data_IF_871706334428
#
_entry.id   IF_871706334428
#
_cell.length_a   1.000
_cell.length_b   1.000
_cell.length_c   1.000
_cell.angle_alpha   90.00
_cell.angle_beta   90.00
_cell.angle_gamma   90.00
#
_symmetry.space_group_name_H-M   'P 1'
#
loop_
_entity.id
_entity.type
_entity.pdbx_description
1 polymer ?
#
# COMPACT_ATOMS: atom_id res chain seq x y z
N UNK A 1 0.31 30.64 27.85
CA UNK A 1 0.15 28.76 28.30
C UNK A 1 -1.00 28.11 27.10
N UNK A 2 0.56 27.19 26.43
CA UNK A 2 -0.32 26.66 25.06
C UNK A 2 -0.85 25.38 25.34
N UNK A 3 -2.28 25.36 24.62
CA UNK A 3 -3.27 24.30 24.12
C UNK A 3 -2.22 23.55 23.75
N UNK A 4 -0.73 23.06 23.02
CA UNK A 4 -0.51 22.07 22.75
C UNK A 4 0.19 21.32 24.20
N UNK A 5 0.25 21.69 25.18
CA UNK A 5 1.00 20.85 26.62
C UNK A 5 -0.37 19.75 27.32
N UNK A 6 -1.83 20.70 27.13
CA UNK A 6 -3.11 19.90 27.11
C UNK A 6 -3.50 18.41 26.86
N UNK A 7 -2.98 18.49 25.04
CA UNK A 7 -3.05 17.74 24.38
C UNK A 7 -1.93 16.42 24.62
N UNK A 8 -0.90 16.94 25.21
CA UNK A 8 -0.04 15.98 25.33
C UNK A 8 0.30 14.68 26.41
N UNK A 9 -0.76 15.11 27.87
CA UNK A 9 -1.30 14.69 28.75
C UNK A 9 -2.68 13.91 28.46
N UNK A 10 -3.21 13.74 26.95
CA UNK A 10 -4.62 12.98 26.90
C UNK A 10 -4.14 12.10 25.74
N UNK A 11 -3.22 12.51 24.64
CA UNK A 11 -3.46 11.96 23.70
C UNK A 11 -1.76 11.73 22.91
N UNK A 12 -1.83 9.69 23.53
CA UNK A 12 -0.23 9.00 23.42
C UNK A 12 0.21 9.36 22.22
N UNK A 13 1.28 9.71 22.29
CA UNK A 13 1.96 9.60 20.69
C UNK A 13 1.75 9.11 19.69
N UNK A 14 1.25 7.63 19.60
CA UNK A 14 0.48 6.38 19.33
C UNK A 14 -0.86 7.41 18.63
N UNK A 15 -1.67 7.87 18.91
CA UNK A 15 -2.98 8.55 18.57
C UNK A 15 -2.51 9.88 17.54
N UNK A 16 -1.20 10.55 17.77
CA UNK A 16 -0.82 12.01 16.97
C UNK A 16 -0.05 11.37 15.37
N UNK A 17 0.26 9.84 15.52
CA UNK A 17 0.56 9.12 14.59
C UNK A 17 -0.48 8.41 13.97
N UNK A 18 -1.81 8.09 14.67
CA UNK A 18 -2.73 7.62 13.83
C UNK A 18 -2.92 8.68 13.10
N UNK A 19 -3.61 9.85 13.56
CA UNK A 19 -4.29 10.95 13.63
C UNK A 19 -3.64 11.63 11.61
N UNK A 20 -2.34 11.24 11.56
CA UNK A 20 -1.52 11.84 10.82
C UNK A 20 -1.62 10.37 9.93
N UNK A 21 -1.59 9.44 9.91
CA UNK A 21 -1.88 8.54 9.29
C UNK A 21 -3.25 8.49 8.65
N UNK A 22 -4.38 8.44 9.30
CA UNK A 22 -5.58 8.86 8.82
C UNK A 22 -5.88 10.11 7.89
N UNK A 23 -5.00 11.13 7.88
CA UNK A 23 -4.89 12.30 7.39
C UNK A 23 -4.76 11.90 5.68
N UNK A 24 -3.30 11.32 5.76
CA UNK A 24 -3.09 10.18 4.57
C UNK A 24 -3.79 9.71 3.73
N UNK A 25 -4.77 8.57 4.91
CA UNK A 25 -5.83 7.68 4.00
C UNK A 25 -7.09 8.83 3.66
N UNK A 26 -7.41 9.79 4.83
CA UNK A 26 -8.49 11.01 3.95
C UNK A 26 -7.76 11.20 2.78
N UNK A 27 -6.82 11.67 2.44
CA UNK A 27 -6.27 12.35 1.50
C UNK A 27 -6.15 11.57 -0.25
N UNK A 28 -5.53 10.18 0.09
CA UNK A 28 -5.67 8.98 -0.71
C UNK A 28 -7.39 8.76 -0.92
N UNK A 29 -8.01 9.04 0.13
CA UNK A 29 -9.28 8.69 -0.36
C UNK A 29 -10.28 9.98 -1.25
N UNK A 30 -9.62 11.16 -1.29
CA UNK A 30 -9.75 12.04 -1.34
C UNK A 30 -9.24 11.90 -3.58
N UNK A 31 -8.19 11.45 -3.19
CA UNK A 31 -7.39 11.60 -4.61
C UNK A 31 -8.53 10.07 -5.71
N UNK A 32 -8.80 8.84 -4.60
CA UNK A 32 -9.79 8.42 -5.49
C UNK A 32 -11.21 8.61 -5.77
N UNK A 33 -11.77 9.42 -4.96
CA UNK A 33 -13.13 9.82 -5.31
C UNK A 33 -12.70 10.94 -6.34
N UNK A 34 -11.36 11.78 -6.73
CA UNK A 34 -11.57 12.67 -7.45
C UNK A 34 -10.68 11.71 -8.49
N UNK A 35 -10.79 10.58 -8.80
CA UNK A 35 -10.27 9.48 -9.61
C UNK A 35 -8.59 9.91 -10.25
N UNK A 36 -7.85 10.87 -9.56
CA UNK A 36 -6.61 11.10 -9.26
C UNK A 36 -5.63 10.27 -9.08
N UNK A 37 -4.96 10.23 -9.79
CA UNK A 37 -3.34 8.97 -9.38
C UNK A 37 -2.76 9.86 -9.35
N UNK A 38 -1.69 9.46 -7.96
CA UNK A 38 -0.84 9.98 -6.88
C UNK A 38 0.61 9.60 -7.69
N UNK A 39 1.21 10.39 -8.64
CA UNK A 39 2.92 10.48 -9.08
C UNK A 39 3.17 9.86 -10.19
N UNK A 40 2.02 9.55 -11.35
CA UNK A 40 2.16 9.13 -12.57
C UNK A 40 2.20 10.58 -13.63
N UNK A 41 3.17 10.67 -14.19
CA UNK A 41 3.68 11.19 -15.19
C UNK A 41 2.85 11.38 -16.42
N UNK A 42 2.70 12.29 -17.77
CA UNK A 42 2.53 11.79 -18.72
C UNK A 42 3.64 10.90 -19.69
N UNK A 43 3.32 9.59 -19.92
CA UNK A 43 4.55 8.80 -20.95
C UNK A 43 4.60 7.11 -19.38
N UNK A 44 4.45 7.70 -18.37
CA UNK A 44 4.48 6.80 -17.38
C UNK A 44 3.68 5.29 -17.48
N UNK A 45 4.25 3.94 -17.52
CA UNK A 45 3.00 3.23 -17.12
C UNK A 45 2.79 2.78 -16.33
N UNK A 46 1.34 2.80 -15.80
CA UNK A 46 1.24 2.58 -14.70
C UNK A 46 0.70 0.85 -14.04
N UNK A 47 0.82 0.18 -13.19
CA UNK A 47 0.64 -0.99 -12.93
C UNK A 47 -0.48 -0.96 -11.78
N UNK A 48 -1.53 -1.50 -11.17
CA UNK A 48 -1.99 -1.13 -10.35
C UNK A 48 -1.64 -2.85 -9.49
N UNK A 49 -2.04 -3.10 -8.20
CA UNK A 49 -1.56 -4.24 -7.33
C UNK A 49 -3.02 -4.52 -6.48
N UNK A 50 -4.02 -3.62 -6.77
CA UNK A 50 -4.88 -3.83 -5.65
C UNK A 50 -6.02 -4.71 -6.13
N UNK A 51 -6.14 -5.45 -7.10
CA UNK A 51 -7.30 -6.16 -7.64
C UNK A 51 -7.17 -7.49 -6.74
N UNK A 52 -6.37 -7.77 -6.16
CA UNK A 52 -6.16 -9.63 -5.18
C UNK A 52 -6.96 -8.93 -4.30
N UNK A 53 -7.21 -7.94 -3.48
CA UNK A 53 -7.26 -8.26 -2.33
C UNK A 53 -9.15 -7.32 -2.33
N UNK A 54 -9.49 -7.21 -2.84
CA UNK A 54 -10.90 -6.62 -3.17
C UNK A 54 -11.71 -7.77 -2.64
N UNK A 55 -11.88 -8.74 -3.05
CA UNK A 55 -12.90 -9.60 -1.86
C UNK A 55 -12.61 -9.48 -0.44
N UNK A 56 -11.56 -9.90 -0.05
CA UNK A 56 -11.30 -9.81 1.24
C UNK A 56 -11.42 -8.74 1.97
N UNK A 57 -11.12 -7.53 1.35
CA UNK A 57 -11.61 -6.35 1.68
C UNK A 57 -13.54 -5.98 1.89
N UNK A 58 -14.03 -6.33 0.80
CA UNK A 58 -15.30 -6.11 1.01
C UNK A 58 -15.89 -6.77 1.51
N UNK A 59 -15.47 -8.05 2.03
CA UNK A 59 -16.04 -8.87 2.87
C UNK A 59 -15.91 -8.59 4.08
N UNK A 60 -14.93 -8.20 4.65
CA UNK A 60 -14.49 -7.66 5.74
C UNK A 60 -15.35 -6.13 5.98
N UNK A 61 -15.92 -5.13 4.95
CA UNK A 61 -16.34 -4.02 4.89
C UNK A 61 -17.89 -4.87 4.96
N UNK A 62 -18.24 -5.58 4.46
CA UNK A 62 -19.96 -5.92 4.48
C UNK A 62 -19.67 -6.86 5.91
N UNK A 63 -18.80 -7.87 6.60
CA UNK A 63 -19.20 -8.25 8.18
C UNK A 63 -19.26 -6.72 9.03
N UNK A 64 -18.41 -5.72 9.15
CA UNK A 64 -18.85 -5.05 9.87
C UNK A 64 -20.07 -4.01 9.77
N UNK A 65 -20.74 -4.31 8.93
CA UNK A 65 -21.89 -3.32 8.42
C UNK A 65 -23.17 -4.66 9.46
N UNK A 66 -23.08 -5.88 9.23
CA UNK A 66 -24.07 -6.71 9.62
C UNK A 66 -23.14 -6.69 11.14
N UNK A 67 -22.36 -6.36 11.65
CA UNK A 67 -21.80 -6.57 13.01
C UNK A 67 -22.71 -5.27 13.56
N UNK A 68 -22.40 -4.21 12.78
CA UNK A 68 -23.29 -2.71 13.37
C UNK A 68 -24.69 -2.78 13.52
N UNK A 69 -25.15 -3.39 12.62
CA UNK A 69 -26.57 -3.58 12.70
C UNK A 69 -27.29 -4.67 14.23
N UNK A 70 -26.28 -5.98 14.04
CA UNK A 70 -26.38 -6.65 15.32
C UNK A 70 -26.38 -6.01 16.58
N UNK A 71 -25.03 -5.21 16.90
CA UNK A 71 -25.08 -4.33 18.14
C UNK A 71 -25.87 -3.15 18.16
N UNK A 72 -26.24 -2.30 16.71
CA UNK A 72 -27.70 -1.42 17.23
C UNK A 72 -29.16 -1.65 17.74
N UNK A 73 -29.29 -3.60 17.39
CA UNK A 73 -30.51 -3.84 18.03
C UNK A 73 -30.04 -4.03 19.39
N UNK A 74 -28.87 -4.62 19.78
CA UNK A 74 -28.41 -5.19 21.11
C UNK A 74 -28.26 -4.12 21.52
N UNK A 75 -28.00 -3.23 21.78
CA UNK A 75 -27.47 -2.00 22.94
C UNK A 75 -28.74 -1.06 22.56
N UNK A 76 -30.33 -1.39 21.78
CA UNK A 76 -31.29 -0.37 21.72
C UNK A 76 -31.68 0.22 22.91
N UNK A 77 -31.81 -0.17 24.38
CA UNK A 77 -31.70 0.13 25.38
C UNK A 77 -30.61 1.04 25.78
N UNK A 78 -29.66 0.86 25.45
CA UNK A 78 -28.32 1.59 26.17
C UNK A 78 -27.84 2.65 25.02
N UNK A 79 -28.00 3.70 25.14
CA UNK A 79 -28.51 5.01 24.10
C UNK A 79 -26.61 5.56 23.97
N UNK A 80 -26.36 5.08 25.11
CA UNK A 80 -24.94 5.59 25.39
C UNK A 80 -23.92 4.85 24.70
N UNK A 81 -23.46 3.80 25.10
CA UNK A 81 -23.41 2.24 24.88
C UNK A 81 -23.71 1.93 22.58
N UNK A 82 -24.62 2.16 22.50
CA UNK A 82 -25.01 2.41 20.82
C UNK A 82 -24.56 3.50 20.12
N UNK A 83 -24.11 5.22 20.53
CA UNK A 83 -23.27 5.86 20.01
C UNK A 83 -22.12 5.86 20.02
N UNK A 84 -21.82 5.05 21.13
CA UNK A 84 -20.01 4.32 21.10
C UNK A 84 -19.98 3.88 20.06
N UNK A 85 -20.50 2.69 20.63
CA UNK A 85 -20.39 1.30 19.16
C UNK A 85 -20.37 2.07 17.77
N UNK A 86 -21.45 2.90 17.70
CA UNK A 86 -21.61 3.45 16.18
C UNK A 86 -20.53 4.43 15.42
N UNK A 87 -19.76 5.18 16.36
CA UNK A 87 -19.16 5.51 16.11
C UNK A 87 -17.44 5.00 15.84
N UNK A 88 -17.23 4.25 16.33
CA UNK A 88 -16.35 3.26 16.48
C UNK A 88 -16.40 2.11 15.07
N UNK A 89 -17.41 2.19 14.79
CA UNK A 89 -18.09 1.33 13.25
C UNK A 89 -17.66 1.99 12.10
N UNK A 90 -18.10 3.30 12.23
CA UNK A 90 -18.00 3.96 11.31
C UNK A 90 -16.43 4.75 11.07
N UNK A 91 -15.68 4.83 12.36
CA UNK A 91 -14.59 4.89 11.63
C UNK A 91 -13.93 4.04 11.71
N UNK A 92 -13.82 2.59 11.95
CA UNK A 92 -13.43 1.26 11.25
C UNK A 92 -13.75 1.62 9.65
N UNK A 93 -14.54 1.49 9.15
CA UNK A 93 -15.51 1.61 8.15
C UNK A 93 -14.61 2.59 7.06
N UNK A 94 -14.32 3.29 7.95
CA UNK A 94 -13.82 5.18 6.84
C UNK A 94 -12.14 4.48 7.12
N UNK A 95 -11.41 3.96 7.88
CA UNK A 95 -9.97 3.62 8.09
C UNK A 95 -10.00 2.22 6.64
N UNK A 96 -10.74 1.37 6.87
CA UNK A 96 -10.63 0.14 5.29
C UNK A 96 -10.86 0.80 3.95
N UNK A 97 -11.81 1.82 4.02
CA UNK A 97 -11.82 2.51 2.62
C UNK A 97 -10.98 3.29 2.33
N UNK A 98 -10.13 3.89 3.15
CA UNK A 98 -8.69 4.34 3.43
C UNK A 98 -7.53 3.75 2.79
N UNK A 99 -7.82 2.66 4.06
CA UNK A 99 -6.37 1.33 3.10
C UNK A 99 -6.59 1.36 1.77
N UNK A 100 -8.03 0.86 1.29
CA UNK A 100 -8.20 0.77 0.00
C UNK A 100 -7.77 2.02 -0.89
N UNK A 101 -8.14 2.89 -1.19
CA UNK A 101 -8.23 3.91 -1.52
C UNK A 101 -6.43 4.57 -1.73
N UNK A 102 -6.09 4.00 -0.50
CA UNK A 102 -4.54 4.35 -0.74
C UNK A 102 -3.43 3.11 -2.07
N UNK A 103 -4.32 1.72 -1.82
CA UNK A 103 -4.02 1.12 -2.30
C UNK A 103 -4.07 1.23 -3.72
N UNK A 104 -5.13 1.86 -4.33
CA UNK A 104 -5.60 2.13 -5.68
C UNK A 104 -5.31 3.28 -6.16
N UNK A 105 -4.79 4.41 -5.93
CA UNK A 105 -4.43 5.96 -5.78
C UNK A 105 -3.00 5.46 -6.15
N UNK A 106 -2.05 4.76 -5.96
CA UNK A 106 -0.75 4.63 -5.89
C UNK A 106 -0.13 3.51 -6.35
N UNK A 107 -0.32 3.26 -7.76
CA UNK A 107 -0.02 2.41 -8.66
C UNK A 107 1.57 1.84 -8.40
N UNK A 108 2.09 1.02 -8.98
CA UNK A 108 3.41 0.63 -9.24
C UNK A 108 3.68 1.50 -10.81
N UNK A 109 5.09 2.81 -10.76
CA UNK A 109 4.92 3.24 -12.19
C UNK A 109 6.11 2.73 -12.33
N UNK A 110 6.49 2.57 -13.82
CA UNK A 110 7.47 2.19 -14.38
C UNK A 110 7.86 3.75 -15.80
N UNK A 111 8.62 4.31 -15.47
CA UNK A 111 8.91 5.38 -16.24
C UNK A 111 10.25 6.08 -15.87
N UNK A 112 10.85 6.85 -16.83
CA UNK A 112 12.23 7.75 -16.70
C UNK A 112 13.43 6.83 -16.23
N UNK A 113 13.31 5.31 -17.02
CA UNK A 113 14.63 4.32 -16.47
C UNK A 113 14.24 3.74 -15.12
N UNK A 114 13.59 4.16 -14.08
CA UNK A 114 12.84 3.65 -12.67
C UNK A 114 11.84 3.00 -12.98
N UNK A 115 12.07 1.95 -11.99
CA UNK A 115 10.87 0.66 -11.59
C UNK A 115 10.48 1.48 -9.89
N UNK A 116 9.69 2.30 -9.95
CA UNK A 116 8.90 3.13 -8.77
C UNK A 116 7.92 1.89 -7.79
N UNK A 117 8.24 1.18 -7.00
CA UNK A 117 7.62 0.31 -6.41
C UNK A 117 7.12 0.75 -5.17
N UNK A 118 5.83 0.22 -5.17
CA UNK A 118 4.23 0.91 -4.07
C UNK A 118 3.46 0.18 -3.79
N UNK A 119 3.56 -0.32 -2.17
CA UNK A 119 2.35 -0.80 -1.86
C UNK A 119 1.69 -0.13 -0.76
N UNK A 120 0.65 0.51 -1.39
CA UNK A 120 -0.11 1.78 -0.34
C UNK A 120 0.69 2.83 -0.20
N UNK A 121 0.23 3.45 0.85
CA UNK A 121 0.61 4.34 1.60
C UNK A 121 1.99 4.02 2.07
N UNK A 122 2.46 2.84 2.47
CA UNK A 122 3.62 2.37 3.27
C UNK A 122 5.05 2.18 2.92
N UNK A 123 4.99 2.09 1.38
CA UNK A 123 6.06 1.34 0.55
C UNK A 123 5.99 2.45 -0.13
N UNK A 124 7.44 3.24 -0.67
CA UNK A 124 7.67 3.82 -1.82
C UNK A 124 9.16 3.61 -2.38
N UNK A 125 9.60 2.50 -2.83
CA UNK A 125 11.02 1.77 -3.37
C UNK A 125 11.12 2.56 -4.86
N UNK A 126 12.62 3.24 -5.39
CA UNK A 126 12.77 3.59 -6.48
C UNK A 126 13.97 3.01 -6.90
N UNK A 127 13.51 1.83 -7.65
CA UNK A 127 14.90 1.01 -8.27
C UNK A 127 14.99 1.26 -9.45
N UNK A 128 16.67 2.22 -9.57
CA UNK A 128 16.96 1.93 -11.36
C UNK A 128 17.21 0.96 -11.78
N UNK A 129 16.31 1.10 -13.06
CA UNK A 129 16.42 -0.34 -14.16
C UNK A 129 17.96 -0.92 -14.41
N UNK A 130 18.94 -0.02 -14.55
CA UNK A 130 20.62 -0.37 -14.40
C UNK A 130 20.75 -1.28 -13.29
N UNK A 131 20.23 -1.37 -11.66
CA UNK A 131 20.44 -2.13 -10.78
C UNK A 131 19.89 -3.35 -11.04
N UNK A 132 18.96 -4.08 -12.08
CA UNK A 132 18.08 -5.21 -12.46
C UNK A 132 19.02 -5.57 -12.43
N UNK A 133 19.36 -7.12 -11.90
CA UNK A 133 20.06 -8.77 -13.04
C UNK A 133 18.87 -9.16 -13.66
N UNK A 134 17.83 -9.34 -13.20
CA UNK A 134 16.97 -10.38 -13.13
C UNK A 134 15.39 -9.83 -12.87
N UNK A 135 14.15 -10.47 -13.86
CA UNK A 135 12.94 -10.43 -13.30
C UNK A 135 12.58 -11.28 -14.00
N UNK A 136 12.15 -12.62 -12.38
CA UNK A 136 11.58 -13.81 -12.40
C UNK A 136 10.17 -13.39 -12.27
N UNK A 137 9.24 -13.98 -13.48
CA UNK A 137 7.38 -14.59 -13.13
C UNK A 137 7.16 -15.64 -12.40
N UNK A 138 6.94 -15.38 -10.32
CA UNK A 138 7.34 -16.60 -9.78
C UNK A 138 6.01 -16.09 -8.91
N UNK A 139 5.13 -16.90 -8.44
CA UNK A 139 3.75 -16.76 -7.70
C UNK A 139 3.98 -17.47 -6.39
N UNK A 140 4.31 -16.77 -5.45
CA UNK A 140 4.56 -17.09 -3.90
C UNK A 140 3.81 -17.07 -2.98
N UNK A 141 3.40 -17.58 -2.31
CA UNK A 141 2.27 -17.88 -0.90
C UNK A 141 2.91 -17.77 0.35
N UNK A 142 4.18 -17.74 0.46
CA UNK A 142 4.76 -18.38 1.91
C UNK A 142 6.21 -17.32 1.45
N UNK A 143 6.49 -16.69 3.08
CA UNK A 143 7.75 -15.50 2.47
C UNK A 143 8.35 -15.70 3.87
N UNK A 144 8.98 -17.01 4.73
CA UNK A 144 10.07 -16.72 5.70
C UNK A 144 10.84 -15.64 5.03
N UNK A 145 10.51 -14.24 5.95
CA UNK A 145 11.78 -12.82 6.00
C UNK A 145 12.99 -13.21 5.29
N UNK A 146 13.65 -13.64 4.25
CA UNK A 146 15.14 -13.87 4.64
C UNK A 146 15.88 -12.55 4.57
N UNK A 147 16.92 -12.32 5.23
CA UNK A 147 17.98 -11.32 5.34
C UNK A 147 17.68 -10.80 3.79
N UNK A 148 17.50 -9.88 3.42
CA UNK A 148 17.93 -8.66 2.51
C UNK A 148 16.91 -9.33 1.52
N UNK A 149 15.92 -9.71 1.83
CA UNK A 149 14.52 -9.96 1.05
C UNK A 149 13.55 -8.72 1.24
N UNK A 150 12.87 -7.85 0.39
CA UNK A 150 11.41 -7.13 0.30
C UNK A 150 10.50 -8.18 -0.26
N UNK A 151 9.45 -7.96 0.61
CA UNK A 151 8.57 -8.99 0.02
C UNK A 151 7.21 -7.96 0.03
N UNK A 152 6.83 -7.78 -0.95
CA UNK A 152 5.43 -7.26 -0.56
C UNK A 152 4.29 -8.10 -1.31
N UNK A 153 4.00 -8.41 -0.61
CA UNK A 153 2.44 -9.41 -1.08
C UNK A 153 1.31 -8.57 -1.08
N UNK A 154 0.32 -8.59 -1.66
CA UNK A 154 -1.09 -8.77 -2.14
C UNK A 154 -1.62 -9.99 -1.75
N UNK A 155 -2.86 -10.35 -0.78
CA UNK A 155 -3.32 -11.18 -0.75
C UNK A 155 -2.41 -12.52 0.15
N UNK A 156 -1.26 -12.34 0.56
CA UNK A 156 -0.61 -13.18 1.03
C UNK A 156 0.23 -13.70 -0.39
N UNK A 157 0.05 -13.31 -1.51
CA UNK A 157 0.54 -13.15 -2.79
C UNK A 157 1.71 -12.96 -3.45
N UNK A 158 2.78 -12.95 -3.77
CA UNK A 158 3.67 -12.28 -4.74
C UNK A 158 3.80 -12.73 -5.99
N UNK A 159 3.81 -11.94 -7.40
CA UNK A 159 4.03 -12.58 -8.60
C UNK A 159 5.03 -11.93 -9.28
N UNK A 160 5.69 -11.45 -8.81
CA UNK A 160 7.26 -11.23 -9.43
C UNK A 160 8.31 -11.32 -8.23
N UNK A 161 9.74 -11.49 -9.07
CA UNK A 161 10.45 -11.44 -7.93
C UNK A 161 11.89 -10.85 -8.99
N UNK A 162 12.21 -9.17 -8.49
CA UNK A 162 13.00 -8.72 -8.67
C UNK A 162 14.64 -8.84 -8.18
N UNK A 163 15.65 -9.02 -8.86
CA UNK A 163 17.41 -9.32 -8.01
C UNK A 163 17.77 -8.17 -8.96
N UNK A 164 18.41 -7.27 -8.01
CA UNK A 164 19.55 -6.32 -7.66
C UNK A 164 20.32 -6.95 -7.71
N UNK A 165 21.40 -6.07 -8.94
CA UNK A 165 22.93 -6.12 -8.60
C UNK A 165 23.75 -5.55 -7.77
N UNK A 166 22.64 -4.70 -6.89
CA UNK A 166 23.25 -3.74 -5.87
C UNK A 166 22.13 -3.65 -5.25
N UNK A 167 22.21 -3.21 -3.76
CA UNK A 167 21.48 -3.23 -2.79
C UNK A 167 20.71 -1.96 -2.89
N UNK A 168 19.48 -1.47 -2.65
CA UNK A 168 18.90 -0.63 -2.65
C UNK A 168 17.85 -0.36 -0.82
N UNK A 169 17.86 1.25 -0.53
CA UNK A 169 17.43 0.78 0.36
C UNK A 169 16.14 0.77 0.53
N UNK A 170 15.38 -0.03 1.11
CA UNK A 170 13.65 -0.15 1.04
C UNK A 170 13.38 0.90 2.74
N UNK A 171 12.65 1.44 2.63
CA UNK A 171 12.16 1.71 3.65
C UNK A 171 11.21 0.90 4.63
N UNK A 172 11.30 1.39 6.09
CA UNK A 172 10.37 0.16 6.68
C UNK A 172 9.45 0.79 7.33
N UNK A 173 8.63 0.48 7.75
CA UNK A 173 7.61 1.25 8.43
C UNK A 173 7.50 1.57 9.31
N UNK A 174 8.35 0.62 10.31
CA UNK A 174 8.88 0.82 11.60
C UNK A 174 10.60 0.39 11.56
N UNK A 175 11.05 1.60 11.89
CA UNK A 175 12.54 1.23 12.03
C UNK A 175 13.42 2.13 10.59
N UNK A 176 14.67 1.42 10.77
CA UNK A 176 15.79 1.83 10.11
C UNK A 176 15.61 1.82 8.50
N UNK A 177 16.04 2.22 7.44
CA UNK A 177 15.85 1.73 5.91
C UNK A 177 16.82 0.23 5.71
N UNK A 178 16.21 -0.60 5.04
CA UNK A 178 16.88 -1.77 4.93
C UNK A 178 17.42 -2.08 3.60
N UNK A 179 18.84 -2.45 3.80
CA UNK A 179 19.45 -2.83 2.30
C UNK A 179 18.75 -3.79 1.62
N UNK A 180 17.78 -4.21 0.80
CA UNK A 180 17.78 -5.31 -0.34
C UNK A 180 18.22 -5.78 -1.46
N UNK A 181 18.35 -7.02 -1.72
CA UNK A 181 18.88 -7.49 -3.04
C UNK A 181 17.73 -7.89 -3.75
N UNK A 182 17.07 -8.62 -3.71
CA UNK A 182 15.69 -8.99 -3.89
C UNK A 182 14.41 -8.11 -3.56
N UNK A 183 13.30 -7.77 -4.71
CA UNK A 183 12.33 -7.66 -4.26
C UNK A 183 11.01 -8.48 -5.05
N UNK A 184 10.34 -8.90 -3.99
CA UNK A 184 8.95 -9.42 -4.46
C UNK A 184 8.16 -8.36 -4.35
N UNK A 185 6.92 -8.59 -5.58
CA UNK A 185 5.84 -7.65 -5.62
C UNK A 185 5.13 -8.43 -6.55
N UNK A 186 3.80 -7.58 -5.86
CA UNK A 186 2.14 -8.36 -6.65
C UNK A 186 1.93 -7.24 -7.93
N UNK A 187 1.56 -7.34 -8.83
CA UNK A 187 1.01 -7.12 -9.65
C UNK A 187 -0.59 -7.42 -10.24
N UNK A 188 -1.30 -6.80 -10.53
CA UNK A 188 -2.48 -6.72 -10.73
C UNK A 188 -2.48 -7.54 -12.55
N UNK A 189 -1.78 -7.50 -13.31
CA UNK A 189 -1.02 -7.97 -14.31
C UNK A 189 0.23 -8.02 -14.52
N UNK A 190 1.35 -8.93 -14.07
CA UNK A 190 2.15 -9.93 -13.81
C UNK A 190 3.07 -9.32 -15.37
N UNK A 191 2.18 -10.40 -15.91
CA UNK A 191 2.32 -10.43 -17.72
C UNK A 191 3.13 -9.12 -18.19
N UNK A 192 2.31 -8.02 -18.20
CA UNK A 192 2.42 -6.78 -18.76
C UNK A 192 3.42 -6.12 -17.84
N UNK A 193 3.58 -6.16 -16.59
CA UNK A 193 4.74 -5.59 -15.96
C UNK A 193 6.14 -6.18 -16.29
N UNK A 194 5.64 -7.45 -16.37
CA UNK A 194 7.20 -8.24 -16.53
C UNK A 194 7.13 -8.26 -17.87
N UNK A 195 6.54 -7.69 -19.46
CA UNK A 195 6.95 -7.32 -20.66
C UNK A 195 7.50 -6.20 -20.88
N UNK A 196 6.97 -5.11 -20.12
CA UNK A 196 7.30 -3.79 -20.01
C UNK A 196 8.62 -3.54 -19.18
N UNK A 197 9.17 -4.26 -18.25
CA UNK A 197 10.31 -4.26 -17.84
C UNK A 197 11.61 -4.97 -18.61
N UNK A 198 11.01 -6.12 -18.96
CA UNK A 198 11.75 -6.93 -20.55
C UNK A 198 12.08 -6.06 -21.42
N UNK A 199 11.53 -5.23 -21.98
CA UNK A 199 11.42 -4.39 -22.59
C UNK A 199 12.37 -3.28 -22.93
N UNK A 200 12.02 -2.93 -21.30
CA UNK A 200 13.30 -1.32 -20.81
C UNK A 200 14.15 -1.91 -20.22
N UNK A 201 14.48 -3.44 -19.65
CA UNK A 201 15.97 -4.15 -19.94
C UNK A 201 16.89 -4.19 -20.94
N UNK A 202 16.28 -4.41 -22.70
CA UNK A 202 16.54 -4.36 -23.15
C UNK A 202 18.07 -3.18 -24.10
N UNK A 203 18.88 -3.18 -23.87
CA UNK A 203 19.68 -2.11 -24.42
C UNK A 203 18.72 -0.88 -25.71
N UNK A 204 19.15 -0.15 -25.39
CA UNK A 204 18.50 0.47 -26.32
C UNK A 204 19.52 0.27 -28.37
N UNK A 205 19.16 -0.29 -28.81
CA UNK A 205 19.96 0.19 -30.08
C UNK A 205 20.36 0.83 -29.75
N UNK A 206 22.02 1.25 -30.24
CA UNK A 206 23.39 2.08 -30.32
C UNK A 206 22.71 3.32 -31.23
N UNK A 207 22.35 4.53 -31.13
CA UNK A 207 22.42 5.40 -32.28
C UNK A 207 23.79 5.09 -33.44
N UNK A 208 23.70 4.29 -34.01
CA UNK A 208 24.46 4.92 -35.22
C UNK A 208 24.98 5.92 -36.06
#
# INVERSE_FOLDING_TARGET
MSWRRALGELVPEPVLRLVGHELRLWHSMALWVRRRRHGVREGDLAFGHARGDAAMMYGLLFVCMVETVGLSVLLADWPVAHAVVLVLDVQTVLFLLGLRAAAVVRPHVLGSGVLRVRSGAHVDVAIPLERIAAVRRQSLYSHDEAEGELNLPVGSQTSLTVELTEPVNAPRLLGAARAVRVVRLHADDADALHGALVKALRPLPDPA
#
